data_IF_181868465373
#
_entry.id   IF_181868465373
#
_cell.length_a   1.000
_cell.length_b   1.000
_cell.length_c   1.000
_cell.angle_alpha   90.00
_cell.angle_beta   90.00
_cell.angle_gamma   90.00
#
_symmetry.space_group_name_H-M   'P 1'
#
loop_
_entity.id
_entity.type
_entity.pdbx_description
1 polymer ?
#
# COMPACT_ATOMS: atom_id res chain seq x y z
N UNK A 1 -44.08 -54.29 -52.85
CA UNK A 1 -43.00 -53.69 -53.41
C UNK A 1 -42.40 -52.67 -52.13
N UNK A 2 -41.37 -53.42 -51.58
CA UNK A 2 -40.68 -52.32 -50.19
C UNK A 2 -39.36 -51.50 -50.98
N UNK A 3 -39.46 -50.46 -50.78
CA UNK A 3 -38.13 -49.50 -50.71
C UNK A 3 -38.07 -49.02 -49.11
N UNK A 4 -37.25 -49.58 -48.24
CA UNK A 4 -36.50 -49.27 -46.93
C UNK A 4 -35.30 -48.08 -47.16
N UNK A 5 -35.71 -47.01 -46.49
CA UNK A 5 -34.51 -46.48 -46.48
C UNK A 5 -34.74 -45.64 -44.95
N UNK A 6 -34.26 -46.74 -43.95
CA UNK A 6 -33.85 -46.10 -42.46
C UNK A 6 -32.81 -44.93 -42.31
N UNK A 7 -33.39 -43.74 -42.12
CA UNK A 7 -32.40 -42.76 -41.68
C UNK A 7 -32.50 -42.82 -39.95
N UNK A 8 -32.47 -42.55 -38.80
CA UNK A 8 -31.95 -42.24 -37.98
C UNK A 8 -31.15 -41.01 -37.85
N UNK A 9 -31.22 -39.72 -36.81
CA UNK A 9 -30.39 -39.47 -35.91
C UNK A 9 -31.12 -37.92 -35.28
N UNK A 10 -30.99 -37.29 -34.25
CA UNK A 10 -31.63 -37.77 -33.08
C UNK A 10 -32.06 -36.66 -32.21
N UNK A 11 -32.41 -37.20 -30.95
CA UNK A 11 -32.72 -36.73 -29.73
C UNK A 11 -31.82 -35.37 -29.85
N UNK A 12 -32.18 -34.54 -29.24
CA UNK A 12 -31.66 -33.35 -28.83
C UNK A 12 -32.17 -32.77 -27.77
N UNK A 13 -31.77 -33.76 -26.51
CA UNK A 13 -31.34 -33.46 -25.20
C UNK A 13 -30.37 -32.58 -25.13
N UNK A 14 -30.34 -31.56 -25.45
CA UNK A 14 -29.49 -30.30 -24.86
C UNK A 14 -29.84 -29.16 -24.48
N UNK A 15 -29.48 -28.90 -22.89
CA UNK A 15 -29.23 -28.51 -21.69
C UNK A 15 -29.57 -26.99 -21.68
N UNK A 16 -30.32 -26.77 -20.62
CA UNK A 16 -30.71 -25.90 -19.84
C UNK A 16 -29.05 -25.19 -19.28
N UNK A 17 -28.77 -23.90 -19.98
CA UNK A 17 -27.91 -23.14 -19.09
C UNK A 17 -28.64 -21.45 -19.00
N UNK A 18 -29.41 -21.19 -17.84
CA UNK A 18 -29.41 -19.82 -17.16
C UNK A 18 -28.15 -19.24 -17.38
N UNK A 19 -27.76 -18.30 -18.05
CA UNK A 19 -26.43 -17.42 -18.15
C UNK A 19 -27.16 -16.18 -16.92
N UNK A 20 -26.80 -16.37 -15.45
CA UNK A 20 -26.93 -15.92 -14.57
C UNK A 20 -25.74 -14.78 -15.08
N UNK A 21 -25.31 -13.80 -15.38
CA UNK A 21 -24.38 -12.77 -15.51
C UNK A 21 -23.82 -12.88 -14.28
N UNK A 22 -22.54 -13.48 -13.88
CA UNK A 22 -21.85 -12.83 -12.28
C UNK A 22 -20.88 -12.35 -12.70
N UNK A 23 -21.42 -11.17 -12.72
CA UNK A 23 -20.10 -10.15 -12.52
C UNK A 23 -19.27 -10.42 -11.63
N UNK A 24 -17.69 -10.69 -12.45
CA UNK A 24 -16.93 -10.62 -10.99
C UNK A 24 -16.49 -9.55 -10.44
N UNK A 25 -16.06 -9.80 -9.05
CA UNK A 25 -15.73 -8.65 -7.89
C UNK A 25 -14.18 -8.32 -8.10
N UNK A 26 -13.64 -6.98 -9.14
CA UNK A 26 -12.75 -6.65 -9.25
C UNK A 26 -12.58 -5.32 -8.47
N UNK A 27 -12.94 -4.95 -7.78
CA UNK A 27 -13.04 -3.80 -6.66
C UNK A 27 -12.10 -3.88 -5.10
N UNK A 28 -11.45 -5.79 -4.97
CA UNK A 28 -10.71 -5.46 -4.23
C UNK A 28 -9.06 -5.72 -4.64
N UNK A 29 -8.42 -6.25 -5.74
CA UNK A 29 -7.34 -5.80 -5.99
C UNK A 29 -6.88 -4.58 -6.45
N UNK A 30 -7.88 -3.61 -7.19
CA UNK A 30 -7.21 -2.21 -7.40
C UNK A 30 -6.87 -1.60 -6.40
N UNK A 31 -8.17 -1.60 -4.94
CA UNK A 31 -8.40 -0.80 -4.07
C UNK A 31 -6.64 -1.31 -3.26
N UNK A 32 -6.22 -2.51 -3.16
CA UNK A 32 -5.14 -3.05 -2.76
C UNK A 32 -3.53 -2.20 -3.01
N UNK A 33 -3.88 -2.05 -4.21
CA UNK A 33 -2.59 -1.87 -5.07
C UNK A 33 -2.37 -0.13 -4.98
N UNK A 34 -4.05 0.57 -5.41
CA UNK A 34 -3.34 2.00 -5.43
C UNK A 34 -3.09 2.57 -4.08
N UNK A 35 -3.61 1.76 -2.71
CA UNK A 35 -3.76 2.53 -1.51
C UNK A 35 -1.62 2.42 -1.34
N UNK A 36 -1.25 1.64 -1.84
CA UNK A 36 -0.08 1.33 -1.43
C UNK A 36 1.08 2.25 -1.67
N UNK A 37 1.00 3.49 -2.18
CA UNK A 37 1.61 4.68 -2.57
C UNK A 37 1.26 5.82 -1.89
N UNK A 38 0.07 5.72 -0.97
CA UNK A 38 -0.30 7.08 -0.51
C UNK A 38 0.67 8.12 -0.25
N UNK A 39 0.85 9.49 -0.40
CA UNK A 39 1.85 10.60 -0.51
C UNK A 39 2.37 10.13 1.26
N UNK A 40 3.07 10.65 1.72
CA UNK A 40 3.71 11.10 2.98
C UNK A 40 2.21 11.40 3.75
N UNK A 41 1.98 11.28 5.34
CA UNK A 41 1.31 12.43 5.70
C UNK A 41 1.41 14.03 5.85
N UNK A 42 0.42 14.38 4.93
CA UNK A 42 0.94 16.02 4.98
C UNK A 42 0.70 16.50 6.47
N UNK A 43 1.90 17.89 6.90
CA UNK A 43 2.17 18.42 8.13
C UNK A 43 0.56 19.18 8.38
N UNK A 44 0.29 18.60 9.90
CA UNK A 44 -1.00 18.80 10.49
C UNK A 44 -2.03 18.27 10.33
N UNK A 45 -1.96 16.90 10.19
CA UNK A 45 -2.69 15.77 10.23
C UNK A 45 -2.57 15.35 11.36
N UNK A 46 -3.81 15.00 11.75
CA UNK A 46 -3.82 14.64 13.27
C UNK A 46 -3.19 12.81 13.28
N UNK A 47 -2.38 12.35 14.72
CA UNK A 47 -2.49 10.96 14.79
C UNK A 47 -3.46 10.13 14.26
N UNK A 48 -4.52 10.57 14.59
CA UNK A 48 -6.07 9.69 14.43
C UNK A 48 -6.29 9.53 12.95
N UNK A 49 -6.18 10.49 11.78
CA UNK A 49 -6.09 10.70 10.76
C UNK A 49 -4.92 10.11 10.01
N UNK A 50 -3.60 9.53 10.25
CA UNK A 50 -2.84 8.96 10.03
C UNK A 50 -2.79 8.00 10.43
N UNK A 51 -3.11 7.10 11.62
CA UNK A 51 -3.59 5.80 11.60
C UNK A 51 -4.83 5.23 10.93
N UNK A 52 -6.17 6.03 10.70
CA UNK A 52 -7.07 5.60 9.70
C UNK A 52 -6.66 5.22 8.42
N UNK A 53 -5.96 6.10 8.31
CA UNK A 53 -4.90 6.13 6.84
C UNK A 53 -3.69 4.90 6.21
N UNK A 54 -3.24 5.52 7.11
CA UNK A 54 -1.90 4.09 6.59
C UNK A 54 -1.59 2.97 7.91
N UNK A 55 -2.78 2.99 8.63
CA UNK A 55 -3.19 1.74 9.57
C UNK A 55 -1.85 1.78 11.21
N UNK A 56 -2.06 0.86 12.01
CA UNK A 56 -1.06 1.29 12.82
C UNK A 56 0.74 1.13 12.51
N UNK A 57 0.96 2.04 13.20
CA UNK A 57 2.53 1.83 13.10
C UNK A 57 3.37 0.60 13.50
N UNK A 58 4.58 0.44 13.14
CA UNK A 58 5.23 -0.56 13.69
C UNK A 58 5.58 -0.43 15.25
N UNK A 59 6.16 0.82 15.35
CA UNK A 59 6.33 1.18 16.83
C UNK A 59 5.89 2.71 17.04
N UNK A 60 5.42 3.28 18.53
CA UNK A 60 5.36 4.29 18.57
C UNK A 60 6.36 4.95 19.68
N UNK A 61 7.41 5.75 19.65
CA UNK A 61 8.19 5.92 20.70
C UNK A 61 7.38 7.47 21.09
N UNK A 62 7.52 7.13 22.85
CA UNK A 62 7.45 8.13 23.38
C UNK A 62 7.65 9.87 23.15
N UNK A 63 6.85 10.59 23.41
CA UNK A 63 7.40 11.70 23.55
C UNK A 63 8.74 12.49 24.54
N UNK A 64 9.82 13.65 23.62
CA UNK A 64 10.67 13.57 23.93
C UNK A 64 10.65 15.23 24.21
N UNK A 65 11.55 16.19 24.73
CA UNK A 65 11.55 17.70 24.59
C UNK A 65 10.71 18.60 24.61
N UNK A 66 10.46 19.80 24.76
CA UNK A 66 9.49 20.96 24.59
C UNK A 66 9.71 21.67 23.34
N UNK A 67 9.14 22.01 22.30
CA UNK A 67 7.85 21.23 22.79
C UNK A 67 7.92 19.50 22.42
N UNK A 68 6.54 18.84 23.08
CA UNK A 68 6.70 17.54 23.00
C UNK A 68 6.68 16.72 21.31
N UNK A 69 7.81 15.90 21.00
CA UNK A 69 7.60 15.14 19.81
C UNK A 69 7.88 13.82 19.97
N UNK A 70 6.87 13.34 19.25
CA UNK A 70 6.54 11.95 19.02
C UNK A 70 6.97 11.50 17.72
N UNK A 71 7.37 9.99 17.83
CA UNK A 71 7.80 9.55 16.29
C UNK A 71 6.96 8.03 16.18
N UNK A 72 6.33 7.96 15.26
CA UNK A 72 5.83 6.88 14.98
C UNK A 72 6.67 6.25 13.40
N UNK A 73 6.97 5.17 13.53
CA UNK A 73 7.73 3.93 12.79
C UNK A 73 6.47 3.54 11.59
N UNK A 74 6.55 3.43 10.79
CA UNK A 74 5.58 2.55 9.59
C UNK A 74 6.84 1.92 8.42
N UNK A 75 6.59 0.79 7.65
CA UNK A 75 7.29 0.18 7.17
C UNK A 75 8.11 0.95 6.60
N UNK A 76 7.70 1.68 5.50
CA UNK A 76 8.54 2.82 3.90
C UNK A 76 8.76 3.99 4.87
N UNK A 77 8.46 4.62 6.08
CA UNK A 77 8.20 5.78 6.70
C UNK A 77 8.08 6.28 7.84
N UNK A 78 8.69 7.60 8.13
CA UNK A 78 8.99 7.59 9.78
C UNK A 78 7.88 9.06 9.83
N UNK A 79 7.02 9.21 10.64
CA UNK A 79 6.31 10.38 11.22
C UNK A 79 6.60 10.55 12.38
N UNK A 80 6.94 12.66 12.49
CA UNK A 80 7.22 13.04 13.34
C UNK A 80 5.79 14.14 13.67
N UNK A 81 5.40 13.94 15.20
CA UNK A 81 4.29 14.56 15.58
C UNK A 81 4.68 15.56 16.38
N UNK A 82 4.61 16.60 16.65
CA UNK A 82 4.39 17.46 17.86
C UNK A 82 3.17 18.00 18.39
N UNK A 83 2.69 17.43 19.61
CA UNK A 83 1.07 16.83 20.15
C UNK A 83 0.89 15.97 19.84
N UNK A 84 -0.12 16.04 19.03
CA UNK A 84 -0.99 14.99 18.08
C UNK A 84 -1.00 15.31 16.96
N UNK A 85 -0.24 16.48 16.09
CA UNK A 85 -0.20 16.79 15.15
C UNK A 85 0.98 16.36 14.07
N UNK A 86 1.09 16.01 12.68
CA UNK A 86 2.42 16.09 11.83
C UNK A 86 3.10 17.43 11.92
N UNK A 87 4.43 17.27 12.31
CA UNK A 87 5.42 18.36 11.95
C UNK A 87 6.25 17.95 10.64
N UNK A 88 6.26 16.22 10.54
CA UNK A 88 7.41 15.37 9.29
C UNK A 88 7.15 14.46 9.02
N UNK A 89 7.07 14.23 8.04
CA UNK A 89 7.18 12.58 7.14
C UNK A 89 8.20 12.55 6.14
N UNK A 90 9.27 11.00 7.01
CA UNK A 90 10.51 10.87 6.15
C UNK A 90 10.83 9.57 5.58
N UNK A 91 10.71 9.26 4.25
CA UNK A 91 10.52 8.16 3.88
C UNK A 91 12.14 7.22 4.39
N UNK A 92 12.31 5.67 4.34
CA UNK A 92 13.67 5.34 5.06
C UNK A 92 13.66 5.33 3.22
N UNK A 93 14.84 5.58 3.36
CA UNK A 93 16.15 4.75 2.11
C UNK A 93 16.63 4.10 2.58
N UNK A 94 16.81 3.22 1.57
CA UNK A 94 16.71 1.53 1.61
C UNK A 94 18.02 1.35 0.49
N UNK A 95 19.22 2.08 0.15
CA UNK A 95 20.44 1.78 -0.76
C UNK A 95 21.26 1.58 -0.40
N UNK A 96 22.50 0.17 -0.27
CA UNK A 96 23.81 0.43 0.30
C UNK A 96 24.45 1.72 -0.60
N UNK A 97 23.85 2.13 -2.18
CA UNK A 97 24.64 2.97 -3.11
C UNK A 97 24.31 4.56 -2.59
N UNK A 98 23.75 5.01 -1.58
CA UNK A 98 23.46 6.35 -1.64
C UNK A 98 24.61 7.06 -0.81
N UNK A 99 25.54 7.75 -2.18
CA UNK A 99 26.12 8.62 -1.55
C UNK A 99 26.03 9.68 -0.74
N UNK A 100 26.07 9.81 -0.06
CA UNK A 100 25.68 10.87 1.12
C UNK A 100 26.92 11.80 0.87
N UNK A 101 26.80 13.42 0.83
CA UNK A 101 27.78 14.18 0.48
C UNK A 101 28.98 13.55 1.27
N UNK A 102 29.98 13.97 0.73
CA UNK A 102 31.61 12.59 0.36
C UNK A 102 31.97 13.72 2.21
N UNK A 103 32.01 13.07 3.06
CA UNK A 103 32.64 13.48 4.13
C UNK A 103 33.87 14.62 4.28
N UNK A 104 33.23 15.96 4.48
CA UNK A 104 34.41 16.80 4.44
C UNK A 104 35.72 16.42 5.25
N UNK A 105 37.01 15.68 4.22
CA UNK A 105 38.05 16.04 4.84
C UNK A 105 38.35 16.57 6.13
N UNK A 106 37.95 15.90 7.53
CA UNK A 106 38.50 17.02 8.46
C UNK A 106 40.22 16.80 8.02
N UNK A 107 40.44 18.34 7.82
CA UNK A 107 42.06 18.87 7.70
C UNK A 107 42.68 18.49 8.97
N UNK A 108 43.89 17.36 8.33
CA UNK A 108 44.79 17.50 8.91
C UNK A 108 45.86 18.53 9.22
N UNK A 109 44.97 19.04 10.86
CA UNK A 109 46.05 19.91 11.66
C UNK A 109 46.87 19.53 12.17
N UNK A 110 47.64 19.02 11.50
CA UNK A 110 49.36 18.25 12.47
C UNK A 110 50.18 20.26 12.30
N UNK A 111 50.60 20.59 13.05
CA UNK A 111 51.68 21.32 13.27
C UNK A 111 51.30 22.06 14.56
#
# INVERSE_FOLDING_TARGET
MSKIRVLWIPIALVAALATTSVSAETLLVQRVERAKASALPRAGTSMAAVEAQYGAPESKLDAVGKPPITRWNYPAFTVYFEYDHVVNAVVKKSSPEEIGPKPVATGQHQG
#
